data_IF_898005071668
#
_entry.id   IF_898005071668
#
_cell.length_a   1.000
_cell.length_b   1.000
_cell.length_c   1.000
_cell.angle_alpha   90.00
_cell.angle_beta   90.00
_cell.angle_gamma   90.00
#
_symmetry.space_group_name_H-M   'P 1'
#
loop_
_entity.id
_entity.type
_entity.pdbx_description
1 polymer ?
#
# COMPACT_ATOMS: atom_id res chain seq x y z
N UNK A 1 -7.93 21.65 39.12
CA UNK A 1 -8.42 22.23 37.58
C UNK A 1 -8.80 23.15 37.01
N UNK A 2 -8.40 24.42 37.58
CA UNK A 2 -8.64 25.53 36.89
C UNK A 2 -7.02 26.84 36.25
N UNK A 3 -5.94 26.12 36.76
CA UNK A 3 -4.60 27.00 37.01
C UNK A 3 -3.72 26.15 36.72
N UNK A 4 -3.76 26.06 35.25
CA UNK A 4 -2.05 24.89 34.99
C UNK A 4 -2.16 25.24 33.54
N UNK A 5 -2.95 26.71 32.60
CA UNK A 5 -2.93 26.55 31.31
C UNK A 5 -2.80 28.26 31.43
N UNK A 6 -2.47 28.88 32.20
CA UNK A 6 -2.31 30.50 32.12
C UNK A 6 -0.90 30.38 32.36
N UNK A 7 0.33 30.06 31.61
CA UNK A 7 2.33 31.21 31.38
C UNK A 7 1.98 31.27 29.98
N UNK A 8 2.34 32.52 29.52
CA UNK A 8 2.30 32.90 28.33
C UNK A 8 3.55 32.24 27.68
N UNK A 9 4.57 31.99 28.35
CA UNK A 9 5.53 31.29 27.78
C UNK A 9 5.47 30.38 26.96
N UNK A 10 4.44 29.30 27.34
CA UNK A 10 4.18 28.38 26.62
C UNK A 10 3.43 28.13 25.33
N UNK A 11 3.30 29.47 24.99
CA UNK A 11 3.17 29.86 23.43
C UNK A 11 3.61 30.05 22.36
N UNK A 12 5.12 30.32 22.78
CA UNK A 12 5.92 30.53 21.76
C UNK A 12 6.36 29.62 20.92
N UNK A 13 6.88 28.52 20.98
CA UNK A 13 6.80 27.23 19.99
C UNK A 13 6.03 26.53 20.04
N UNK A 14 4.60 26.89 19.21
CA UNK A 14 4.08 25.73 18.73
C UNK A 14 4.26 24.22 17.80
N UNK A 15 4.45 23.28 18.71
CA UNK A 15 4.14 21.75 17.99
C UNK A 15 4.36 21.98 17.04
N UNK A 16 2.97 22.54 16.16
CA UNK A 16 3.08 22.40 14.70
C UNK A 16 3.95 22.54 13.91
N UNK A 17 5.12 23.51 14.29
CA UNK A 17 6.33 23.71 13.14
C UNK A 17 7.45 22.68 13.48
N UNK A 18 7.02 21.33 14.77
CA UNK A 18 8.54 20.85 14.70
C UNK A 18 8.03 18.99 13.16
N UNK A 19 7.18 18.86 12.85
CA UNK A 19 7.14 17.84 12.01
C UNK A 19 7.24 18.39 10.32
N UNK A 20 8.36 18.69 9.76
CA UNK A 20 8.43 18.35 8.36
C UNK A 20 6.97 18.09 8.05
N UNK A 21 6.03 18.14 7.13
CA UNK A 21 5.33 17.72 6.33
C UNK A 21 5.90 16.55 4.88
N UNK A 22 7.12 17.15 4.83
CA UNK A 22 8.09 16.52 3.62
C UNK A 22 8.65 15.43 4.43
N UNK A 23 8.84 14.97 5.94
CA UNK A 23 8.88 13.94 5.96
C UNK A 23 7.62 12.59 6.39
N UNK A 24 6.89 13.03 6.26
CA UNK A 24 5.68 12.28 6.51
C UNK A 24 5.73 12.04 5.00
N UNK A 25 5.28 12.82 3.82
CA UNK A 25 5.78 12.85 2.81
C UNK A 25 6.90 11.72 2.26
N UNK A 26 7.64 11.70 2.18
CA UNK A 26 9.02 11.42 2.39
C UNK A 26 8.86 9.34 2.98
N UNK A 27 7.98 9.37 3.86
CA UNK A 27 8.16 8.25 4.65
C UNK A 27 6.72 7.56 4.05
N UNK A 28 6.13 8.37 2.86
CA UNK A 28 4.42 7.81 2.18
C UNK A 28 5.17 7.21 1.37
N UNK A 29 6.20 8.38 0.41
CA UNK A 29 6.85 7.60 -0.63
C UNK A 29 8.27 6.52 -0.32
N UNK A 30 8.60 6.29 0.49
CA UNK A 30 9.81 4.89 1.05
C UNK A 30 8.47 3.78 0.98
N UNK A 31 7.44 4.10 1.80
CA UNK A 31 6.51 3.03 2.26
C UNK A 31 5.75 2.36 0.81
N UNK A 32 5.29 3.19 -0.10
CA UNK A 32 4.79 2.99 -1.55
C UNK A 32 6.07 2.62 -2.67
N UNK A 33 7.12 2.97 -2.50
CA UNK A 33 7.77 2.43 -3.61
C UNK A 33 9.32 1.59 -2.91
N UNK A 34 9.48 1.25 -1.61
CA UNK A 34 10.25 0.85 -1.61
C UNK A 34 9.57 -0.93 -0.80
N UNK A 35 9.05 -0.47 -0.12
CA UNK A 35 8.63 -1.35 1.00
C UNK A 35 7.42 -2.09 0.00
N UNK A 36 6.12 -1.21 -0.53
CA UNK A 36 5.77 -2.11 -2.24
C UNK A 36 6.18 -2.69 -3.29
N UNK A 37 7.94 -2.46 -3.18
CA UNK A 37 8.54 -3.37 -4.24
C UNK A 37 8.99 -4.31 -3.46
N UNK A 38 9.56 -4.68 -2.17
CA UNK A 38 10.06 -5.42 -1.44
C UNK A 38 8.92 -6.88 -1.65
N UNK A 39 7.74 -6.47 -0.96
CA UNK A 39 6.26 -7.05 -0.57
C UNK A 39 6.00 -7.98 -1.85
N UNK A 40 5.98 -6.95 -3.08
CA UNK A 40 5.65 -7.43 -4.13
C UNK A 40 6.83 -8.20 -4.82
N UNK A 41 7.93 -8.21 -4.62
CA UNK A 41 8.58 -8.79 -5.35
C UNK A 41 8.97 -10.60 -4.32
N UNK A 42 8.70 -10.34 -2.75
CA UNK A 42 8.24 -11.55 -1.99
C UNK A 42 7.30 -12.56 -2.17
N UNK A 43 6.30 -11.90 -3.07
CA UNK A 43 4.70 -12.50 -3.28
C UNK A 43 4.23 -12.63 -1.62
N UNK A 44 4.55 -11.73 -1.03
CA UNK A 44 3.72 -11.51 0.46
C UNK A 44 2.24 -11.43 0.07
N UNK A 45 1.29 -12.23 0.19
CA UNK A 45 -0.35 -12.30 -0.06
C UNK A 45 -0.58 -10.60 0.56
N UNK A 46 -1.36 -10.13 0.33
CA UNK A 46 -2.49 -8.91 1.10
C UNK A 46 -1.10 -7.75 1.48
N UNK A 47 -0.57 -7.79 0.48
CA UNK A 47 0.67 -6.13 0.36
C UNK A 47 -0.63 -4.90 0.31
N UNK A 48 -1.20 -5.23 0.04
CA UNK A 48 -2.01 -3.82 -0.30
C UNK A 48 -2.39 -3.42 0.67
N UNK A 49 -2.98 -4.17 1.85
CA UNK A 49 -3.21 -3.96 3.14
C UNK A 49 -2.45 -3.25 3.85
N UNK A 50 -1.07 -3.68 3.79
CA UNK A 50 0.62 -3.34 4.20
C UNK A 50 0.76 -1.83 4.29
N UNK A 51 0.47 -1.38 2.79
CA UNK A 51 0.89 -0.58 2.09
C UNK A 51 -0.46 0.57 2.10
N UNK A 52 -1.71 0.35 1.89
CA UNK A 52 -2.77 1.33 2.24
C UNK A 52 -3.00 1.79 3.65
N UNK A 53 -3.03 0.70 4.68
CA UNK A 53 -2.84 0.94 6.06
C UNK A 53 -2.00 2.14 6.27
N UNK A 54 -0.72 2.12 6.08
CA UNK A 54 0.70 2.77 6.44
C UNK A 54 0.29 4.32 5.22
N UNK A 55 -0.57 4.62 4.15
CA UNK A 55 -0.75 5.24 3.47
C UNK A 55 -2.01 6.11 4.24
N UNK A 56 -2.97 5.91 5.11
CA UNK A 56 -4.22 6.24 6.03
C UNK A 56 -3.44 7.14 6.88
N UNK A 57 -2.36 5.73 7.35
CA UNK A 57 -1.71 6.72 8.71
C UNK A 57 -0.99 8.18 7.99
N UNK A 58 -0.32 7.82 7.06
CA UNK A 58 0.59 8.83 6.95
C UNK A 58 -0.24 10.50 5.99
N UNK A 59 -1.29 10.18 5.39
CA UNK A 59 -2.15 11.21 4.76
C UNK A 59 -2.90 11.64 6.23
N UNK A 60 -3.84 11.06 7.54
CA UNK A 60 -3.80 11.75 8.30
C UNK A 60 -2.82 12.27 9.22
N UNK A 61 -2.21 11.64 9.22
CA UNK A 61 -0.33 12.83 9.82
C UNK A 61 -0.23 13.68 9.26
N UNK A 62 -0.10 13.82 8.22
CA UNK A 62 -0.33 15.08 7.28
C UNK A 62 -1.26 16.10 7.37
N UNK A 63 -2.63 15.63 7.18
CA UNK A 63 -3.69 16.65 7.61
C UNK A 63 -3.69 17.17 8.46
N UNK A 64 -3.18 16.49 9.84
CA UNK A 64 -3.36 16.85 11.30
C UNK A 64 -1.69 17.67 11.39
N UNK A 65 -0.92 17.55 10.96
CA UNK A 65 0.26 18.62 10.97
C UNK A 65 0.54 19.83 10.06
N UNK A 66 -0.36 19.49 9.01
CA UNK A 66 -0.23 20.87 7.85
C UNK A 66 -0.90 21.80 8.34
N UNK A 67 -0.90 23.13 7.91
CA UNK A 67 -2.05 24.29 7.62
C UNK A 67 -2.54 24.75 6.43
N UNK A 68 -1.76 24.07 5.52
CA UNK A 68 -2.06 24.06 4.25
C UNK A 68 -3.25 23.44 3.52
N UNK A 69 -3.82 24.59 2.78
CA UNK A 69 -5.23 24.03 2.10
C UNK A 69 -4.13 22.77 0.89
N UNK A 70 -4.84 21.65 0.55
CA UNK A 70 -4.39 20.74 -0.46
C UNK A 70 -2.95 20.26 0.00
N UNK A 71 -2.46 20.05 0.86
CA UNK A 71 -0.83 19.46 1.42
C UNK A 71 -1.33 17.95 1.27
N UNK A 72 -2.01 17.88 1.16
CA UNK A 72 -2.13 15.86 1.22
C UNK A 72 -2.33 15.79 -0.32
N UNK A 73 -2.97 16.56 -1.02
CA UNK A 73 -2.70 16.39 -2.85
C UNK A 73 -0.95 16.67 -3.03
N UNK A 74 -0.95 17.96 -2.39
CA UNK A 74 0.73 17.90 -3.28
C UNK A 74 1.58 16.70 -2.69
N UNK A 75 0.95 16.01 -1.60
CA UNK A 75 1.91 15.29 -0.74
C UNK A 75 1.85 13.90 -1.82
N UNK A 76 0.20 13.59 -1.98
CA UNK A 76 0.15 12.35 -3.55
C UNK A 76 1.40 12.29 -4.42
N UNK A 77 0.86 13.97 -5.08
CA UNK A 77 1.84 14.25 -6.38
C UNK A 77 3.33 13.61 -6.29
N UNK A 78 3.88 14.34 -5.14
CA UNK A 78 5.08 13.58 -4.96
C UNK A 78 5.18 12.37 -4.30
N UNK A 79 4.42 11.33 -4.13
CA UNK A 79 4.68 10.44 -3.73
C UNK A 79 4.80 9.51 -4.87
N UNK A 80 3.86 9.66 -5.53
CA UNK A 80 3.74 9.32 -7.34
C UNK A 80 5.05 9.33 -7.97
N UNK A 81 5.51 10.60 -7.89
CA UNK A 81 6.73 11.07 -9.22
C UNK A 81 7.70 10.50 -7.91
N UNK A 82 7.91 9.96 -6.82
CA UNK A 82 8.95 9.02 -6.10
C UNK A 82 8.86 8.05 -6.99
N UNK A 83 7.24 7.54 -6.93
CA UNK A 83 7.45 5.41 -7.26
C UNK A 83 7.66 5.48 -8.33
N UNK A 84 7.22 6.44 -9.54
CA UNK A 84 7.40 6.33 -10.73
C UNK A 84 9.33 6.44 -10.98
N UNK A 85 10.19 7.49 -10.27
CA UNK A 85 10.89 7.47 -10.36
C UNK A 85 12.52 6.37 -9.82
N UNK A 86 11.62 5.48 -8.57
CA UNK A 86 12.17 4.34 -7.86
C UNK A 86 11.68 3.34 -8.54
N UNK A 87 10.63 2.91 -8.96
CA UNK A 87 10.25 1.79 -9.06
C UNK A 87 9.04 2.86 -11.22
N UNK A 88 10.04 2.53 -12.19
CA UNK A 88 9.35 3.15 -13.40
C UNK A 88 8.43 1.62 -14.12
N UNK A 89 8.49 0.33 -13.77
CA UNK A 89 7.95 -0.69 -14.04
C UNK A 89 6.36 -0.94 -13.05
N UNK A 90 5.93 0.22 -11.98
CA UNK A 90 4.82 0.01 -11.45
C UNK A 90 3.78 -0.04 -12.63
N UNK A 91 2.86 -0.75 -12.25
CA UNK A 91 1.50 -1.03 -12.76
C UNK A 91 0.48 -0.22 -12.76
N UNK A 92 0.30 0.73 -13.57
CA UNK A 92 -0.89 1.91 -13.65
C UNK A 92 -1.99 1.82 -12.24
N UNK A 93 -2.55 0.78 -11.93
CA UNK A 93 -3.24 0.38 -11.18
C UNK A 93 -2.97 0.67 -9.61
N UNK A 94 -1.40 0.50 -9.36
CA UNK A 94 -1.26 1.21 -8.08
C UNK A 94 -0.92 2.51 -7.75
N UNK A 95 -0.68 3.22 -9.29
CA UNK A 95 -0.63 5.18 -8.79
C UNK A 95 -1.96 5.34 -9.02
N UNK A 96 -3.47 4.67 -9.47
CA UNK A 96 -4.66 4.95 -8.55
C UNK A 96 -4.41 4.80 -7.90
N UNK A 97 -4.22 3.69 -7.23
CA UNK A 97 -4.62 3.36 -5.85
C UNK A 97 -4.06 4.72 -4.82
N UNK A 98 -3.07 5.38 -5.53
CA UNK A 98 -2.02 6.27 -4.50
C UNK A 98 -3.38 7.51 -4.21
N UNK A 99 -2.87 7.95 -5.61
CA UNK A 99 -4.21 8.79 -6.28
C UNK A 99 -5.90 8.69 -5.81
N UNK A 100 -6.08 7.96 -5.52
CA UNK A 100 -7.40 7.69 -4.71
C UNK A 100 -7.38 7.99 -3.61
N UNK A 101 -6.61 6.98 -2.93
CA UNK A 101 -6.00 7.67 -1.19
C UNK A 101 -5.90 8.61 -0.88
N UNK A 102 -5.13 9.35 -1.81
CA UNK A 102 -4.91 11.15 -1.07
C UNK A 102 -6.15 12.02 -1.92
N UNK A 103 -6.55 11.70 -2.66
CA UNK A 103 -7.88 12.76 -3.26
C UNK A 103 -8.93 12.45 -2.42
N UNK A 104 -9.01 11.41 -1.94
CA UNK A 104 -10.40 10.93 -0.97
C UNK A 104 -9.81 11.45 0.69
N UNK A 105 -8.62 11.52 0.95
CA UNK A 105 -7.89 12.08 2.14
C UNK A 105 -8.16 13.50 2.16
N UNK A 106 -7.74 13.91 1.03
CA UNK A 106 -7.96 15.49 0.84
C UNK A 106 -9.48 15.78 1.25
N UNK A 107 -10.45 14.94 0.23
CA UNK A 107 -11.75 15.84 0.51
C UNK A 107 -12.42 14.83 2.06
N UNK A 108 -11.58 14.05 2.47
CA UNK A 108 -12.88 13.73 3.94
C UNK A 108 -11.96 14.81 4.92
N UNK A 109 -10.71 15.01 4.58
CA UNK A 109 -10.34 16.05 6.13
C UNK A 109 -10.31 17.49 5.65
N UNK A 110 -10.96 18.14 4.08
CA UNK A 110 -11.58 19.15 4.13
C UNK A 110 -13.00 19.36 4.70
N UNK A 111 -13.93 18.31 4.26
CA UNK A 111 -15.15 18.27 4.52
C UNK A 111 -15.34 18.14 5.93
N UNK A 112 -14.69 17.58 6.92
CA UNK A 112 -15.05 16.78 7.99
C UNK A 112 -14.06 17.08 8.67
N UNK A 113 -14.33 18.24 10.34
CA UNK A 113 -14.13 18.73 11.12
C UNK A 113 -13.33 17.98 11.93
N UNK A 114 -13.51 16.78 12.08
CA UNK A 114 -13.02 15.64 13.31
C UNK A 114 -11.89 14.81 12.45
N UNK A 115 -10.53 14.74 12.98
CA UNK A 115 -9.68 14.17 12.19
C UNK A 115 -9.47 12.64 12.36
N UNK A 116 -10.25 12.06 13.73
CA UNK A 116 -10.88 11.31 14.30
C UNK A 116 -11.78 10.21 13.01
N UNK A 117 -12.69 10.99 12.85
CA UNK A 117 -14.48 10.80 11.68
C UNK A 117 -13.59 10.66 10.12
N UNK A 118 -12.54 11.17 10.18
CA UNK A 118 -12.11 11.54 8.63
C UNK A 118 -11.09 10.34 8.44
N UNK A 119 -9.98 10.20 9.42
CA UNK A 119 -9.26 9.28 9.52
C UNK A 119 -9.99 7.48 8.98
N UNK A 120 -11.06 7.47 9.87
CA UNK A 120 -11.71 6.22 10.18
C UNK A 120 -12.32 6.16 8.46
N UNK A 121 -13.03 7.24 8.16
CA UNK A 121 -13.71 7.06 6.63
C UNK A 121 -12.92 6.50 5.64
N UNK A 122 -11.89 7.34 5.76
CA UNK A 122 -10.35 7.10 4.71
C UNK A 122 -9.78 5.54 4.66
N UNK A 123 -10.05 5.63 5.62
CA UNK A 123 -9.27 3.60 6.06
C UNK A 123 -10.44 2.85 5.56
N UNK A 124 -11.62 3.01 5.79
CA UNK A 124 -12.39 2.19 5.60
C UNK A 124 -12.63 2.07 4.32
N UNK A 125 -12.94 3.23 3.43
CA UNK A 125 -12.70 3.59 1.90
C UNK A 125 -12.15 3.32 1.29
N UNK A 126 -10.43 3.36 1.41
CA UNK A 126 -9.60 3.43 0.81
C UNK A 126 -8.78 1.81 0.51
N UNK A 127 -8.90 0.76 1.89
CA UNK A 127 -8.97 -0.23 1.92
C UNK A 127 -9.55 -1.21 1.01
N UNK A 128 -10.91 -0.88 1.20
CA UNK A 128 -12.16 -1.35 0.22
C UNK A 128 -12.21 -1.51 -1.02
N UNK A 129 -11.40 0.31 -1.45
CA UNK A 129 -11.40 0.26 -2.70
C UNK A 129 -9.88 -0.68 -2.93
N UNK A 130 -9.09 -0.66 -2.25
CA UNK A 130 -7.38 -1.40 -2.68
C UNK A 130 -8.09 -2.95 -3.09
N UNK A 131 -9.18 -3.39 -2.09
CA UNK A 131 -9.27 -4.86 -1.79
C UNK A 131 -10.52 -4.81 -3.52
N UNK A 132 -11.46 -3.92 -4.05
CA UNK A 132 -12.07 -4.32 -4.79
C UNK A 132 -11.27 -3.93 -5.96
N UNK A 133 -10.75 -3.59 -6.15
CA UNK A 133 -9.53 -3.01 -7.51
C UNK A 133 -9.58 -4.27 -7.85
N UNK A 134 -8.80 -5.22 -7.53
CA UNK A 134 -8.10 -6.82 -8.02
C UNK A 134 -9.39 -7.75 -8.27
N UNK A 135 -10.28 -7.42 -7.71
CA UNK A 135 -11.78 -7.98 -8.06
C UNK A 135 -12.08 -7.28 -9.33
N UNK A 136 -12.04 -6.31 -9.65
CA UNK A 136 -12.73 -5.67 -10.72
C UNK A 136 -12.00 -6.09 -12.29
N UNK A 137 -10.24 -5.77 -11.36
CA UNK A 137 -9.77 -6.13 -12.97
C UNK A 137 -9.80 -7.81 -13.68
N UNK A 138 -10.16 -8.40 -12.51
CA UNK A 138 -10.12 -9.92 -12.56
C UNK A 138 -11.51 -10.13 -13.51
N UNK A 139 -12.88 -9.25 -13.11
CA UNK A 139 -13.95 -9.32 -13.59
C UNK A 139 -14.26 -8.75 -15.19
N UNK A 140 -13.17 -7.79 -15.56
CA UNK A 140 -12.97 -7.14 -16.54
C UNK A 140 -12.60 -8.30 -18.05
N UNK A 141 -11.10 -8.80 -17.31
CA UNK A 141 -10.57 -9.62 -17.78
C UNK A 141 -11.51 -11.13 -18.62
N UNK A 142 -11.64 -11.44 -16.99
CA UNK A 142 -11.97 -13.14 -17.33
C UNK A 142 -13.96 -12.82 -17.03
N UNK A 143 -14.40 -12.02 -17.03
CA UNK A 143 -16.04 -11.87 -17.22
C UNK A 143 -16.87 -12.27 -15.92
N UNK A 144 -17.90 -12.85 -15.47
CA UNK A 144 -18.77 -13.21 -14.72
C UNK A 144 -18.02 -14.79 -14.23
N UNK A 145 -17.92 -15.44 -15.74
CA UNK A 145 -17.69 -16.88 -15.99
C UNK A 145 -16.86 -17.66 -15.07
N UNK A 146 -15.89 -16.69 -14.78
CA UNK A 146 -14.58 -17.28 -13.53
C UNK A 146 -15.10 -17.71 -12.46
N UNK A 147 -16.19 -16.49 -11.99
CA UNK A 147 -16.80 -16.87 -10.73
C UNK A 147 -17.64 -17.73 -10.49
N UNK A 148 -18.46 -17.84 -11.41
CA UNK A 148 -19.56 -18.88 -11.78
C UNK A 148 -18.39 -20.06 -11.89
N UNK A 149 -17.20 -20.62 -12.46
CA UNK A 149 -16.29 -21.60 -12.98
C UNK A 149 -16.05 -22.39 -11.18
N UNK A 150 -15.36 -20.84 -10.46
CA UNK A 150 -15.31 -21.33 -9.47
C UNK A 150 -16.47 -22.28 -8.11
N UNK A 151 -18.06 -21.40 -8.34
CA UNK A 151 -18.80 -22.10 -7.57
C UNK A 151 -19.49 -23.59 -8.13
N UNK A 152 -19.30 -23.57 -9.68
CA UNK A 152 -19.73 -25.02 -10.09
C UNK A 152 -18.60 -25.93 -9.86
N UNK A 153 -17.20 -25.67 -9.90
CA UNK A 153 -15.91 -26.55 -9.28
C UNK A 153 -15.86 -26.92 -7.57
N UNK A 154 -16.44 -25.88 -6.66
CA UNK A 154 -16.62 -26.20 -5.43
C UNK A 154 -18.18 -27.12 -4.97
N UNK A 155 -19.18 -26.54 -5.67
CA UNK A 155 -20.18 -27.61 -5.84
C UNK A 155 -19.74 -28.90 -5.92
N UNK A 156 -19.24 -29.60 -7.38
CA UNK A 156 -18.90 -30.43 -7.82
C UNK A 156 -18.19 -31.09 -6.43
N UNK A 157 -16.89 -30.60 -6.05
CA UNK A 157 -16.37 -30.89 -4.89
C UNK A 157 -17.31 -31.55 -3.67
N UNK A 158 -17.81 -30.58 -3.04
CA UNK A 158 -18.74 -30.56 -2.02
C UNK A 158 -19.85 -31.89 -2.55
N UNK A 159 -20.96 -32.56 -3.85
CA UNK A 159 -21.28 -33.42 -4.11
C UNK A 159 -20.45 -34.22 -4.14
N UNK A 160 -19.26 -34.75 -4.10
CA UNK A 160 -18.30 -36.32 -4.29
C UNK A 160 -17.78 -36.19 -2.79
N UNK A 161 -18.25 -35.73 -1.92
CA UNK A 161 -17.61 -35.87 -0.08
C UNK A 161 -18.86 -37.04 0.49
N UNK A 162 -18.75 -37.56 1.22
CA UNK A 162 -19.76 -38.56 1.96
C UNK A 162 -19.79 -38.05 2.90
N UNK A 163 -19.06 -37.09 3.57
CA UNK A 163 -19.56 -36.58 4.88
C UNK A 163 -20.22 -35.49 4.79
N UNK A 164 -20.48 -34.68 4.08
CA UNK A 164 -21.42 -33.81 3.55
C UNK A 164 -22.75 -34.01 3.00
N UNK A 165 -22.76 -35.45 2.75
CA UNK A 165 -24.24 -35.89 2.86
C UNK A 165 -25.02 -35.51 1.90
N UNK A 166 -24.79 -35.29 0.63
CA UNK A 166 -25.59 -35.17 -0.57
C UNK A 166 -26.00 -34.05 -0.44
N UNK A 167 -26.05 -32.64 -0.18
CA UNK A 167 -26.61 -31.59 -0.18
C UNK A 167 -26.23 -30.96 -1.20
N UNK A 168 -26.95 -31.02 -1.92
CA UNK A 168 -27.02 -29.65 -2.80
C UNK A 168 -27.35 -28.52 -2.92
N UNK A 169 -26.55 -28.02 -1.96
CA UNK A 169 -26.21 -26.58 -1.73
C UNK A 169 -25.48 -26.18 -3.18
N UNK A 170 -26.22 -24.88 -3.76
CA UNK A 170 -25.72 -24.02 -4.47
C UNK A 170 -25.33 -22.97 -3.75
N UNK A 171 -23.87 -23.43 -3.28
CA UNK A 171 -23.30 -22.11 -2.36
C UNK A 171 -22.74 -21.68 -3.25
N UNK A 172 -22.89 -20.29 -3.01
CA UNK A 172 -22.01 -19.07 -3.70
C UNK A 172 -20.40 -18.48 -2.87
N UNK A 173 -20.03 -19.84 -3.39
CA UNK A 173 -18.09 -19.95 -2.54
C UNK A 173 -17.58 -18.40 -2.78
N UNK A 174 -17.43 -18.50 -4.55
CA UNK A 174 -16.58 -17.25 -4.92
C UNK A 174 -17.48 -16.19 -4.09
N UNK A 175 -18.62 -15.49 -4.19
CA UNK A 175 -19.17 -14.49 -3.52
C UNK A 175 -18.98 -14.54 -1.82
N UNK A 176 -18.43 -15.76 -1.01
CA UNK A 176 -17.61 -16.07 0.02
C UNK A 176 -16.61 -15.67 0.07
N UNK A 177 -15.64 -15.93 -0.92
CA UNK A 177 -14.70 -15.54 -0.91
C UNK A 177 -13.95 -14.06 -1.08
N UNK A 178 -14.86 -13.74 -2.15
CA UNK A 178 -15.04 -12.02 -2.18
C UNK A 178 -14.95 -11.13 -0.81
N UNK A 179 -16.62 -11.86 -0.42
CA UNK A 179 -16.59 -11.01 0.92
C UNK A 179 -15.89 -11.23 1.92
N UNK A 180 -15.11 -12.32 2.15
CA UNK A 180 -13.86 -12.51 3.42
C UNK A 180 -12.41 -11.64 3.58
N UNK A 181 -12.85 -11.93 2.27
CA UNK A 181 -11.38 -11.10 1.28
C UNK A 181 -11.48 -9.63 1.67
N UNK A 182 -12.57 -9.39 1.18
CA UNK A 182 -13.02 -7.67 1.62
C UNK A 182 -12.94 -7.28 3.01
N UNK A 183 -14.11 -7.94 3.64
CA UNK A 183 -14.04 -8.02 5.13
C UNK A 183 -12.76 -8.01 5.71
N UNK A 184 -12.00 -8.82 6.00
CA UNK A 184 -10.55 -8.43 6.15
C UNK A 184 -9.85 -7.16 5.31
N UNK A 185 -9.43 -6.34 4.40
CA UNK A 185 -9.64 -4.97 4.05
C UNK A 185 -10.74 -3.70 5.02
N UNK A 186 -11.63 -4.25 4.86
CA UNK A 186 -12.63 -3.17 6.20
C UNK A 186 -12.47 -3.05 7.50
N UNK A 187 -11.69 -4.32 7.77
CA UNK A 187 -11.34 -4.37 9.80
C UNK A 187 -9.98 -3.70 10.02
N UNK A 188 -8.85 -4.38 8.44
CA UNK A 188 -7.89 -3.63 8.69
C UNK A 188 -7.81 -1.63 8.37
N UNK A 189 -8.78 -1.71 7.69
CA UNK A 189 -9.07 0.08 7.06
C UNK A 189 -9.44 0.67 7.92
N UNK A 190 -10.50 -0.14 9.38
CA UNK A 190 -10.86 0.60 10.05
C UNK A 190 -9.74 0.52 11.44
N UNK A 191 -8.82 -0.43 11.53
CA UNK A 191 -7.55 -0.81 12.55
C UNK A 191 -6.85 0.69 12.04
N UNK A 192 -6.46 0.99 11.40
CA UNK A 192 -6.05 1.70 10.34
C UNK A 192 -6.11 3.51 10.61
N UNK A 193 -7.30 3.46 10.62
CA UNK A 193 -8.10 4.64 10.49
C UNK A 193 -8.19 5.01 11.91
N UNK A 194 -8.89 4.28 12.55
CA UNK A 194 -8.34 4.14 14.30
C UNK A 194 -7.38 4.01 15.10
N UNK A 195 -6.21 3.69 14.62
CA UNK A 195 -4.81 4.22 15.32
C UNK A 195 -4.21 5.53 14.50
N UNK A 196 -4.23 5.88 13.44
CA UNK A 196 -3.66 7.23 12.67
C UNK A 196 -3.95 8.06 13.54
N UNK A 197 -5.56 9.07 13.88
CA UNK A 197 -4.92 10.16 15.02
C UNK A 197 -4.48 9.69 16.18
N UNK A 198 -4.82 8.73 16.63
CA UNK A 198 -3.59 8.25 18.02
C UNK A 198 -2.29 8.57 18.05
N UNK A 199 -2.22 8.04 16.95
CA UNK A 199 -0.35 7.99 16.77
C UNK A 199 -0.28 9.42 16.74
N UNK A 200 -0.80 9.85 15.69
CA UNK A 200 -0.85 11.84 15.93
C UNK A 200 -0.73 12.28 16.84
N UNK A 201 -1.66 12.00 17.84
CA UNK A 201 -1.08 12.47 19.41
C UNK A 201 -0.49 12.35 19.90
N UNK A 202 -0.29 11.03 20.35
CA UNK A 202 0.79 10.55 20.81
C UNK A 202 2.21 11.33 20.71
N UNK A 203 2.69 11.40 19.20
CA UNK A 203 4.18 11.97 18.33
C UNK A 203 3.82 13.18 19.34
N UNK A 204 2.44 14.57 19.36
CA UNK A 204 2.72 15.18 19.91
C UNK A 204 3.10 15.27 21.95
N UNK A 205 1.90 14.37 22.49
CA UNK A 205 2.82 13.82 23.75
C UNK A 205 4.07 13.79 24.04
N UNK A 206 4.69 12.74 23.38
CA UNK A 206 5.97 12.20 23.90
C UNK A 206 7.05 13.45 22.95
N UNK A 207 6.57 14.23 22.33
CA UNK A 207 7.82 14.96 21.29
C UNK A 207 8.87 15.74 22.69
N UNK A 208 8.42 16.35 23.72
CA UNK A 208 8.97 16.80 24.43
C UNK A 208 10.02 16.09 25.33
N UNK A 209 9.59 14.70 25.32
CA UNK A 209 10.25 13.62 26.47
C UNK A 209 11.29 12.99 25.53
N UNK A 210 11.50 13.58 24.14
CA UNK A 210 12.52 12.84 23.01
C UNK A 210 13.53 13.61 22.92
N UNK A 211 13.62 14.23 23.34
CA UNK A 211 14.93 15.37 23.57
C UNK A 211 16.10 15.15 23.24
N UNK A 212 16.11 14.62 24.40
CA UNK A 212 16.90 13.76 25.11
C UNK A 212 17.99 12.71 23.84
N UNK A 213 16.86 11.75 23.39
CA UNK A 213 17.20 10.78 22.24
C UNK A 213 18.00 11.26 21.30
N UNK A 214 17.18 12.22 20.57
CA UNK A 214 17.38 12.86 19.64
C UNK A 214 19.44 13.44 19.36
N UNK A 215 19.73 13.53 20.69
CA UNK A 215 20.99 13.91 20.41
C UNK A 215 21.83 12.46 20.52
N UNK A 216 21.51 11.41 20.52
CA UNK A 216 22.33 10.17 20.67
C UNK A 216 22.14 9.34 19.12
N UNK A 217 21.17 10.20 18.07
CA UNK A 217 20.97 10.56 16.84
C UNK A 217 22.48 10.88 15.88
N UNK A 218 23.53 11.73 16.82
CA UNK A 218 24.53 11.86 16.26
C UNK A 218 25.61 11.66 15.08
N UNK A 219 25.79 12.32 14.17
CA UNK A 219 26.06 12.23 12.42
C UNK A 219 27.52 11.35 12.88
N UNK A 220 27.55 10.04 12.21
CA UNK A 220 28.59 9.09 11.55
C UNK A 220 27.93 8.95 10.46
N UNK A 221 28.92 8.77 9.36
CA UNK A 221 29.30 8.38 8.49
C UNK A 221 29.07 6.83 8.69
N UNK A 222 28.25 6.18 7.64
CA UNK A 222 28.00 4.43 7.55
C UNK A 222 27.97 3.90 6.24
N UNK A 223 28.92 3.18 6.38
CA UNK A 223 29.46 2.80 5.18
C UNK A 223 28.29 1.87 4.10
N UNK A 224 28.69 2.53 2.66
CA UNK A 224 27.52 2.20 1.30
C UNK A 224 27.82 0.95 1.50
N UNK A 225 26.34 0.09 1.62
CA UNK A 225 26.37 -1.13 1.36
C UNK A 225 26.48 -1.46 -0.21
N UNK A 226 27.75 -2.07 -0.80
CA UNK A 226 27.80 -2.31 -2.21
C UNK A 226 26.56 -3.47 -2.60
N UNK A 227 26.44 -2.99 -3.83
CA UNK A 227 25.31 -4.50 -4.33
C UNK A 227 25.67 -5.76 -4.33
N UNK A 228 25.58 -6.87 -3.70
CA UNK A 228 25.56 -7.96 -3.85
C UNK A 228 25.30 -8.78 -5.13
N UNK A 229 26.22 -9.01 -6.20
CA UNK A 229 25.37 -9.36 -7.75
C UNK A 229 24.25 -10.35 -7.36
N UNK A 230 23.04 -10.27 -7.74
CA UNK A 230 22.06 -11.11 -7.84
C UNK A 230 22.84 -12.44 -8.80
N UNK A 231 22.72 -13.79 -8.48
CA UNK A 231 22.56 -14.65 -8.68
C UNK A 231 21.56 -15.08 -10.02
N UNK A 232 22.02 -14.96 -11.43
CA UNK A 232 20.72 -15.31 -12.26
C UNK A 232 19.84 -16.64 -12.19
N UNK A 233 18.61 -16.85 -11.77
CA UNK A 233 17.79 -17.56 -11.62
C UNK A 233 16.98 -17.45 -13.17
N UNK A 234 18.05 -18.67 -13.76
CA UNK A 234 16.83 -19.03 -15.09
C UNK A 234 15.82 -19.98 -15.01
N UNK A 235 15.54 -20.40 -13.61
CA UNK A 235 14.21 -21.14 -13.50
C UNK A 235 13.28 -20.92 -13.32
N UNK A 236 12.98 -19.42 -13.68
CA UNK A 236 11.48 -18.71 -13.80
C UNK A 236 10.85 -19.27 -14.98
N UNK A 237 11.74 -19.60 -15.90
CA UNK A 237 11.17 -20.23 -17.31
C UNK A 237 10.36 -21.51 -17.49
N UNK A 238 10.63 -22.18 -16.61
CA UNK A 238 10.26 -23.78 -16.58
C UNK A 238 8.48 -23.62 -16.11
N UNK A 239 8.53 -22.73 -14.83
CA UNK A 239 7.14 -22.95 -14.11
C UNK A 239 6.04 -22.32 -15.31
N UNK A 240 5.92 -21.46 -15.86
CA UNK A 240 5.55 -20.43 -16.79
C UNK A 240 5.20 -21.63 -17.75
N UNK A 241 5.91 -22.15 -18.49
CA UNK A 241 5.71 -23.33 -19.45
C UNK A 241 4.82 -24.50 -18.56
N UNK A 242 5.21 -25.10 -17.56
CA UNK A 242 4.79 -26.09 -17.16
C UNK A 242 2.79 -25.42 -16.66
N UNK A 243 2.42 -24.47 -16.10
CA UNK A 243 1.46 -23.45 -16.08
C UNK A 243 0.80 -23.57 -17.27
N UNK A 244 1.59 -23.68 -18.52
CA UNK A 244 0.44 -23.42 -19.75
C UNK A 244 0.50 -24.63 -20.39
N UNK A 245 0.65 -26.04 -19.90
CA UNK A 245 0.83 -27.22 -20.37
C UNK A 245 -0.25 -28.12 -19.65
N UNK A 246 -0.33 -27.53 -18.19
CA UNK A 246 -1.36 -27.81 -17.41
C UNK A 246 -2.79 -27.10 -18.08
N UNK A 247 -2.81 -25.98 -17.82
CA UNK A 247 -3.87 -25.10 -18.51
C UNK A 247 -4.67 -25.77 -20.06
N UNK A 248 -3.36 -26.01 -21.01
CA UNK A 248 -3.48 -26.58 -22.29
C UNK A 248 -4.31 -28.25 -22.02
N UNK A 249 -3.80 -28.96 -20.96
CA UNK A 249 -4.30 -30.00 -20.83
C UNK A 249 -5.90 -30.28 -20.17
N UNK A 250 -5.96 -28.86 -19.33
CA UNK A 250 -7.28 -29.22 -19.17
C UNK A 250 -8.36 -28.67 -20.34
N UNK A 251 -8.18 -27.91 -20.89
CA UNK A 251 -9.06 -27.48 -21.81
C UNK A 251 -9.09 -28.80 -22.69
N UNK A 252 -7.83 -30.01 -23.06
CA UNK A 252 -8.29 -30.71 -23.74
C UNK A 252 -8.92 -31.77 -23.16
N UNK A 253 -9.07 -32.16 -21.71
CA UNK A 253 -9.48 -32.65 -21.06
C UNK A 253 -11.40 -32.49 -21.02
N UNK A 254 -11.48 -30.67 -21.34
CA UNK A 254 -12.79 -30.40 -21.24
C UNK A 254 -13.17 -30.83 -22.45
N UNK A 255 -13.41 -31.04 -23.62
CA UNK A 255 -13.61 -31.51 -24.56
C UNK A 255 -13.43 -33.02 -24.80
N UNK A 256 -12.75 -33.92 -24.35
CA UNK A 256 -12.74 -35.42 -24.41
C UNK A 256 -13.74 -35.94 -23.50
N UNK A 257 -13.97 -35.30 -22.01
CA UNK A 257 -14.50 -35.93 -21.04
C UNK A 257 -16.27 -35.49 -21.27
N UNK A 258 -17.34 -36.03 -21.48
CA UNK A 258 -18.80 -35.49 -21.25
C UNK A 258 -18.97 -35.20 -19.88
N UNK A 259 -18.29 -35.47 -18.96
CA UNK A 259 -18.71 -34.54 -17.77
C UNK A 259 -19.45 -33.27 -17.49
N UNK A 260 -18.33 -32.38 -18.63
CA UNK A 260 -18.83 -30.87 -18.43
C UNK A 260 -19.64 -30.63 -19.88
N UNK A 261 -20.96 -30.07 -19.93
CA UNK A 261 -22.07 -29.71 -20.61
C UNK A 261 -21.06 -29.29 -21.87
N UNK A 262 -21.52 -29.53 -22.77
CA UNK A 262 -20.79 -28.99 -24.18
C UNK A 262 -20.80 -27.44 -24.24
N UNK A 263 -22.31 -26.68 -23.89
CA UNK A 263 -22.05 -25.91 -23.59
C UNK A 263 -20.81 -24.64 -22.25
N UNK A 264 -20.87 -25.38 -21.34
CA UNK A 264 -19.61 -25.09 -20.37
C UNK A 264 -18.03 -25.46 -21.06
N UNK A 265 -17.82 -26.16 -22.39
CA UNK A 265 -16.54 -25.99 -22.71
C UNK A 265 -16.78 -24.98 -23.77
N UNK A 266 -17.62 -24.35 -24.59
CA UNK A 266 -18.00 -23.33 -25.40
C UNK A 266 -17.62 -21.83 -24.02
N UNK A 267 -17.96 -21.95 -23.21
CA UNK A 267 -18.04 -20.56 -22.62
C UNK A 267 -16.47 -20.71 -21.96
N UNK A 268 -15.60 -21.61 -21.32
CA UNK A 268 -14.57 -21.50 -20.80
C UNK A 268 -13.81 -21.36 -22.48
N UNK A 269 -14.18 -21.58 -23.59
CA UNK A 269 -13.12 -21.33 -25.18
C UNK A 269 -13.65 -19.69 -25.03
N UNK A 270 -15.08 -19.24 -24.88
CA UNK A 270 -14.97 -18.22 -25.20
C UNK A 270 -14.54 -17.03 -24.18
N UNK A 271 -14.52 -17.07 -22.53
CA UNK A 271 -13.83 -16.56 -21.65
C UNK A 271 -12.26 -16.26 -22.05
N UNK A 272 -11.60 -17.39 -22.74
CA UNK A 272 -10.33 -17.87 -23.00
C UNK A 272 -9.72 -16.78 -24.00
N UNK A 273 -10.09 -17.08 -25.04
CA UNK A 273 -10.83 -16.04 -26.33
C UNK A 273 -10.69 -14.42 -25.90
N UNK A 274 -11.69 -13.85 -25.24
CA UNK A 274 -11.69 -12.68 -24.50
C UNK A 274 -10.89 -11.96 -23.38
N UNK A 275 -10.04 -13.17 -23.05
CA UNK A 275 -9.36 -12.46 -22.03
C UNK A 275 -7.39 -12.27 -22.76
N UNK A 276 -7.33 -13.38 -23.82
CA UNK A 276 -6.62 -12.80 -24.77
C UNK A 276 -6.60 -11.59 -25.75
N UNK A 277 -8.01 -11.74 -25.87
CA UNK A 277 -8.52 -10.15 -27.00
C UNK A 277 -8.09 -8.85 -25.79
N UNK A 278 -8.69 -9.03 -24.55
CA UNK A 278 -8.38 -8.25 -23.74
C UNK A 278 -7.01 -7.63 -23.29
N UNK A 279 -6.76 -8.75 -22.85
CA UNK A 279 -5.04 -8.64 -22.40
C UNK A 279 -3.79 -8.11 -24.11
N UNK A 280 -3.94 -8.42 -24.95
CA UNK A 280 -3.85 -8.09 -26.16
C UNK A 280 -3.76 -6.63 -26.34
N UNK A 281 -4.92 -6.43 -26.16
CA UNK A 281 -5.62 -4.68 -26.34
C UNK A 281 -5.14 -4.06 -25.45
N UNK A 282 -4.86 -4.32 -24.24
CA UNK A 282 -4.42 -3.66 -23.24
C UNK A 282 -2.42 -3.48 -23.02
N UNK A 283 -2.12 -4.51 -23.64
CA UNK A 283 -0.89 -4.60 -24.07
C UNK A 283 -0.08 -4.07 -24.55
N UNK A 284 -0.70 -3.85 -26.17
CA UNK A 284 -0.41 -3.15 -27.09
C UNK A 284 -1.26 -1.98 -27.49
N UNK A 285 -2.25 -1.98 -26.60
CA UNK A 285 -2.88 -0.25 -27.18
C UNK A 285 -2.99 0.52 -25.97
N UNK A 286 -4.32 0.18 -25.09
CA UNK A 286 -4.94 0.85 -24.04
C UNK A 286 -3.04 1.21 -22.95
N UNK A 287 -2.68 0.08 -22.20
CA UNK A 287 -1.64 -0.07 -21.01
C UNK A 287 -0.58 1.39 -21.77
N UNK A 288 0.35 1.11 -23.03
CA UNK A 288 1.05 2.21 -23.37
C UNK A 288 0.39 3.24 -23.91
N UNK A 289 -0.62 3.43 -24.22
CA UNK A 289 -0.71 4.93 -24.39
C UNK A 289 -1.12 5.65 -23.17
N UNK A 290 -1.77 4.77 -22.04
CA UNK A 290 -2.60 5.48 -20.84
C UNK A 290 -0.97 5.80 -20.37
N UNK A 291 0.00 4.98 -20.05
CA UNK A 291 0.70 4.77 -19.33
C UNK A 291 2.05 5.81 -20.10
N UNK A 292 1.77 6.25 -21.19
CA UNK A 292 2.49 7.59 -21.89
C UNK A 292 1.90 8.59 -21.64
N UNK A 293 0.39 8.47 -21.32
CA UNK A 293 -0.76 10.21 -20.98
C UNK A 293 -0.14 10.21 -19.47
N UNK A 294 0.00 9.08 -18.80
CA UNK A 294 0.74 9.44 -17.32
C UNK A 294 1.77 9.87 -17.08
N UNK A 295 2.59 9.43 -17.53
CA UNK A 295 4.12 9.68 -17.78
C UNK A 295 4.38 10.92 -17.71
N UNK A 296 4.06 11.68 -19.03
CA UNK A 296 3.95 13.09 -19.51
C UNK A 296 2.84 13.88 -18.28
N UNK A 297 1.75 13.30 -17.64
CA UNK A 297 1.26 14.07 -16.53
C UNK A 297 2.16 14.58 -15.33
N UNK A 298 2.48 12.99 -14.99
CA UNK A 298 3.65 12.92 -13.99
C UNK A 298 4.59 13.91 -14.05
N UNK A 299 5.65 13.86 -15.13
CA UNK A 299 6.34 14.48 -15.75
C UNK A 299 6.60 15.92 -15.37
N UNK A 300 5.17 16.40 -15.54
CA UNK A 300 4.71 17.84 -15.62
C UNK A 300 5.07 18.05 -13.95
N UNK A 301 4.56 17.25 -13.28
CA UNK A 301 4.43 17.37 -11.57
C UNK A 301 5.52 16.87 -11.48
N UNK A 302 6.61 16.03 -11.46
CA UNK A 302 7.78 16.25 -11.08
C UNK A 302 8.76 17.69 -11.40
N UNK A 303 8.46 18.17 -12.37
CA UNK A 303 9.03 19.92 -12.73
C UNK A 303 8.88 20.28 -11.74
N UNK A 304 7.40 20.49 -11.54
CA UNK A 304 6.53 21.49 -10.26
C UNK A 304 6.85 20.88 -8.75
N UNK A 305 7.15 19.90 -8.70
CA UNK A 305 7.62 19.72 -7.32
C UNK A 305 9.15 18.67 -7.42
N UNK A 306 10.03 19.36 -8.15
CA UNK A 306 10.79 19.19 -8.55
C UNK A 306 11.98 19.09 -7.08
N UNK A 307 12.04 20.27 -6.24
CA UNK A 307 12.93 20.46 -4.92
C UNK A 307 12.38 19.84 -4.33
N UNK A 308 11.16 19.65 -3.41
CA UNK A 308 10.54 18.94 -2.99
C UNK A 308 10.58 17.12 -3.22
N UNK A 309 10.88 16.51 -4.39
CA UNK A 309 11.40 15.10 -5.18
C UNK A 309 12.62 15.28 -4.62
N UNK A 310 13.42 15.94 -4.78
CA UNK A 310 15.03 15.64 -4.92
C UNK A 310 15.31 15.76 -3.23
N UNK A 311 14.48 16.83 -2.50
CA UNK A 311 14.77 16.65 -0.87
C UNK A 311 14.29 15.51 -0.38
N UNK A 312 13.37 14.66 -0.45
CA UNK A 312 12.91 13.56 -0.40
C UNK A 312 13.83 12.31 -0.95
N UNK A 313 14.24 12.10 -1.78
CA UNK A 313 15.25 11.54 -2.63
C UNK A 313 16.99 11.40 -2.13
N UNK A 314 16.98 12.43 -1.41
CA UNK A 314 17.95 12.88 -0.15
C UNK A 314 17.63 12.38 1.42
N UNK A 315 16.28 12.28 1.38
CA UNK A 315 15.88 11.86 3.07
C UNK A 315 15.94 10.10 3.33
N UNK A 316 15.95 9.35 1.76
CA UNK A 316 15.77 7.81 2.08
C UNK A 316 17.48 7.33 2.58
N UNK A 317 18.49 7.32 2.33
CA UNK A 317 19.48 7.42 2.92
C UNK A 317 19.33 7.13 3.98
N UNK A 318 19.38 8.74 4.74
CA UNK A 318 19.07 9.22 6.03
C UNK A 318 17.66 8.06 6.97
N UNK A 319 17.14 7.65 6.31
CA UNK A 319 15.73 7.09 6.86
C UNK A 319 15.91 5.43 7.27
N UNK A 320 17.38 4.95 5.89
CA UNK A 320 17.74 3.63 6.49
C UNK A 320 18.55 3.72 7.76
N UNK A 321 19.48 4.92 7.86
CA UNK A 321 20.19 4.52 9.32
C UNK A 321 18.89 4.75 10.30
N UNK A 322 18.11 5.61 10.88
CA UNK A 322 17.06 5.54 11.95
C UNK A 322 16.96 4.07 11.46
N UNK A 323 16.36 3.33 10.53
CA UNK A 323 15.87 1.91 11.11
C UNK A 323 16.80 1.22 11.34
N UNK A 324 18.24 1.73 11.32
CA UNK A 324 19.21 0.49 11.40
C UNK A 324 19.40 0.55 12.94
N UNK A 325 19.68 2.55 13.43
CA UNK A 325 19.83 2.50 15.41
C UNK A 325 18.67 2.02 15.51
N UNK A 326 17.77 2.36 15.01
CA UNK A 326 16.22 2.22 15.81
C UNK A 326 15.93 0.53 16.41
N UNK A 327 16.95 -0.30 15.23
CA UNK A 327 17.07 -1.58 15.79
C UNK A 327 17.72 -1.68 16.40
N UNK A 328 18.80 -1.66 16.46
CA UNK A 328 20.23 -1.71 17.58
C UNK A 328 19.65 -1.00 18.57
N UNK A 329 19.35 0.36 19.10
CA UNK A 329 18.60 0.41 20.50
C UNK A 329 17.84 -0.41 20.85
N UNK A 330 16.89 -1.12 20.03
CA UNK A 330 16.00 -2.35 20.32
C UNK A 330 16.12 -3.38 20.89
N UNK A 331 17.68 -3.86 21.43
CA UNK A 331 18.33 -4.82 21.15
C UNK A 331 18.22 -5.18 22.42
N UNK A 332 18.03 -4.19 22.97
CA UNK A 332 17.96 -4.50 25.11
C UNK A 332 16.54 -5.47 25.45
N UNK A 333 15.64 -5.27 24.44
CA UNK A 333 14.53 -5.80 24.58
C UNK A 333 14.33 -7.02 23.78
N UNK A 334 13.61 -8.10 24.30
CA UNK A 334 13.37 -9.47 23.68
C UNK A 334 11.41 -9.58 23.39
N UNK A 335 11.11 -10.36 22.24
CA UNK A 335 9.57 -10.62 22.20
C UNK A 335 8.69 -9.63 22.01
N UNK A 336 8.03 -9.28 21.68
CA UNK A 336 6.52 -8.62 21.75
C UNK A 336 6.85 -6.99 22.55
N UNK A 337 7.64 -6.55 23.04
CA UNK A 337 8.14 -5.56 23.98
C UNK A 337 9.21 -5.09 23.43
N UNK A 338 10.27 -5.52 22.16
CA UNK A 338 10.96 -5.58 21.20
C UNK A 338 10.50 -4.81 20.22
N UNK A 339 9.32 -5.18 19.61
CA UNK A 339 8.91 -4.85 18.55
C UNK A 339 8.12 -3.53 19.25
N UNK A 340 7.18 -3.47 19.62
CA UNK A 340 6.61 -2.19 20.56
C UNK A 340 7.41 -0.72 21.09
N UNK A 341 8.90 -1.41 21.04
CA UNK A 341 9.80 -0.64 21.25
C UNK A 341 10.69 0.34 20.31
N UNK A 342 10.51 -0.67 19.35
CA UNK A 342 11.40 -0.55 17.79
C UNK A 342 10.39 0.52 17.30
N UNK A 343 9.11 0.05 17.49
CA UNK A 343 7.74 0.94 16.15
C UNK A 343 8.26 2.33 16.88
N UNK A 344 8.49 2.80 18.13
CA UNK A 344 7.95 3.76 19.15
C UNK A 344 9.90 4.98 18.69
N UNK A 345 10.32 3.70 18.56
CA UNK A 345 11.55 4.65 18.54
C UNK A 345 11.66 4.92 17.24
N UNK A 346 11.17 3.96 16.02
CA UNK A 346 11.28 4.53 14.91
C UNK A 346 10.04 5.53 14.24
N UNK A 347 8.83 5.04 14.86
CA UNK A 347 8.13 6.38 14.94
C UNK A 347 8.78 7.70 14.98
N UNK A 348 9.43 8.31 16.18
CA UNK A 348 9.67 9.21 17.06
C UNK A 348 10.90 9.76 15.84
N UNK A 349 11.99 8.84 15.98
CA UNK A 349 13.29 9.34 15.53
C UNK A 349 13.07 9.96 13.62
N UNK A 350 12.28 8.70 13.11
CA UNK A 350 11.90 9.39 11.85
C UNK A 350 11.06 10.54 11.44
N UNK A 351 10.18 10.80 12.64
CA UNK A 351 9.50 12.27 12.53
C UNK A 351 10.25 13.77 12.89
N UNK A 352 11.18 12.77 14.22
CA UNK A 352 11.85 14.15 15.03
C UNK A 352 13.42 14.42 14.73
N UNK A 353 13.80 13.66 14.53
CA UNK A 353 15.72 14.01 13.88
C UNK A 353 15.54 14.85 13.17
N UNK A 354 16.33 15.97 13.38
CA UNK A 354 16.30 16.75 12.03
C UNK A 354 17.60 16.75 11.13
N UNK A 355 17.20 16.99 10.43
CA UNK A 355 18.25 16.68 9.48
C UNK A 355 18.71 18.13 8.84
N UNK A 356 20.23 17.75 8.30
CA UNK A 356 21.17 18.33 8.47
C UNK A 356 20.53 19.62 6.99
N UNK A 357 20.08 19.21 6.41
CA UNK A 357 19.51 20.72 5.61
C UNK A 357 18.13 21.55 5.80
N UNK A 358 17.78 21.32 6.59
CA UNK A 358 16.72 22.07 7.67
C UNK A 358 17.38 23.12 8.37
N UNK A 359 18.78 23.01 8.60
CA UNK A 359 19.66 23.95 9.69
C UNK A 359 20.56 25.10 8.80
N UNK A 360 20.43 24.98 7.05
CA UNK A 360 20.64 25.87 6.27
C UNK A 360 19.77 27.02 5.86
N UNK A 361 18.90 26.71 6.26
CA UNK A 361 17.65 28.18 6.00
C UNK A 361 17.81 28.64 7.39
#
# INVERSE_FOLDING_TARGET
MSELISSPALKEKAIPDVIPVQRLTALWALSESALGGVLHALHIPLTGLVIGSTAVVMITLIAMFSREKGAILRATFIVMAVKALVSPHTPINAYFAVLAQGAIGELLFRTLRSPGRSAMLLGLIALFLSGIQKFLILTIVFGLTIWHSIDLFVNYIVTQMPVLGGAHANIPFSAAVISLYLLVHILAGAVAGWAAPRLGKRVISEYRSFDAVLDSFGYTEAPVATPKKRRKRWLKRLSAFFIFLVALATVALSYLTPVFEKEAGTAALFMIVRSLVIMGLWYFFLGPMVLKRFKRFLAKKQTVYADDVRLILDILPFMSRVVAKSWQLSRQYSGLKRLKKLSNILLMSVLLVPIENEMKE
#
